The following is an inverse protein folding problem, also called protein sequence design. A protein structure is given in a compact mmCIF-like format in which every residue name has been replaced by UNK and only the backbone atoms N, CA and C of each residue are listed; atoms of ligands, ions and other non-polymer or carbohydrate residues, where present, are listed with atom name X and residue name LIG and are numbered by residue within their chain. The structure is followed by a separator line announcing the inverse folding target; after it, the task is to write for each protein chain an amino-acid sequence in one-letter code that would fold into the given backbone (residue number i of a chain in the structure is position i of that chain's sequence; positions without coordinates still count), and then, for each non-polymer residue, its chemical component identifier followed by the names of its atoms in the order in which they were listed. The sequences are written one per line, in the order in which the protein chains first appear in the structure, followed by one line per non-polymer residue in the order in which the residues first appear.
data_IF_069938352924
#
_entry.id   IF_069938352924
#
_cell.length_a   1.000
_cell.length_b   1.000
_cell.length_c   1.000
_cell.angle_alpha   90.00
_cell.angle_beta   90.00
_cell.angle_gamma   90.00
#
_symmetry.space_group_name_H-M   'P 1'
#
loop_
_entity.id
_entity.type
_entity.pdbx_description
1 polymer ?
#
# COMPACT_ATOMS: atom_id res chain seq x y z
N UNK A 1 9.36 7.20 -20.36
CA UNK A 1 9.44 6.53 -19.16
C UNK A 1 10.09 6.51 -17.96
N UNK A 2 11.30 7.55 -18.16
CA UNK A 2 12.26 7.62 -16.60
C UNK A 2 11.52 8.81 -15.50
N UNK A 3 11.40 9.68 -16.46
CA UNK A 3 10.82 10.49 -14.93
C UNK A 3 9.51 10.43 -14.34
N UNK A 4 8.65 9.29 -14.65
CA UNK A 4 7.40 9.39 -13.92
C UNK A 4 8.18 8.21 -12.36
N UNK A 5 8.60 6.95 -13.08
CA UNK A 5 9.64 6.86 -11.94
C UNK A 5 10.18 7.13 -11.43
N UNK A 6 11.14 8.13 -11.44
CA UNK A 6 12.37 9.23 -10.76
C UNK A 6 11.03 9.72 -9.50
N UNK A 7 10.21 10.61 -10.04
CA UNK A 7 9.39 11.21 -9.38
C UNK A 7 8.82 10.00 -8.16
N UNK A 8 8.56 9.14 -8.64
CA UNK A 8 7.82 8.01 -7.69
C UNK A 8 8.57 7.67 -6.36
N UNK A 9 9.85 7.30 -7.06
CA UNK A 9 11.34 7.24 -6.45
C UNK A 9 11.42 8.46 -4.85
N UNK A 10 11.67 9.49 -5.84
CA UNK A 10 11.77 10.93 -4.77
C UNK A 10 10.56 11.15 -4.27
N UNK A 11 9.59 10.52 -4.45
CA UNK A 11 8.36 10.87 -3.69
C UNK A 11 8.12 9.88 -2.78
N UNK A 12 8.75 8.54 -2.79
CA UNK A 12 8.85 7.51 -1.91
C UNK A 12 9.60 7.87 -0.83
N UNK A 13 10.95 8.48 -1.30
CA UNK A 13 12.43 9.00 -0.50
C UNK A 13 11.84 10.11 0.53
N UNK A 14 10.44 10.93 0.33
CA UNK A 14 10.48 11.90 0.82
C UNK A 14 9.49 11.71 2.30
N UNK A 15 9.14 12.66 3.04
CA UNK A 15 8.79 12.53 4.21
C UNK A 15 7.45 12.02 4.30
N UNK A 16 6.66 12.47 3.30
CA UNK A 16 4.95 11.57 3.12
C UNK A 16 4.95 10.65 2.57
N UNK A 17 6.23 9.88 1.83
CA UNK A 17 6.30 8.33 1.01
C UNK A 17 6.80 7.49 2.21
N UNK A 18 7.84 8.17 3.16
CA UNK A 18 7.83 6.93 4.19
C UNK A 18 6.87 6.73 4.89
N UNK A 19 5.85 8.19 5.55
CA UNK A 19 4.53 8.11 6.20
C UNK A 19 3.62 7.03 5.13
N UNK A 20 3.49 7.25 4.02
CA UNK A 20 2.40 6.49 3.77
C UNK A 20 2.98 4.66 3.13
N UNK A 21 4.54 4.49 3.33
CA UNK A 21 4.59 3.23 2.85
C UNK A 21 5.06 2.81 4.89
N UNK A 22 5.31 3.70 5.80
CA UNK A 22 4.89 2.94 6.78
C UNK A 22 3.78 2.70 7.46
N UNK A 23 2.41 3.53 6.83
CA UNK A 23 0.94 2.97 7.03
C UNK A 23 0.92 1.79 6.22
N UNK A 24 1.12 1.63 5.23
CA UNK A 24 0.95 0.31 4.15
C UNK A 24 1.63 -0.58 4.69
N UNK A 25 2.97 -0.47 5.59
CA UNK A 25 3.31 -1.45 6.18
C UNK A 25 3.34 -1.89 7.63
N UNK A 26 2.59 -1.19 8.50
CA UNK A 26 1.84 -1.41 9.56
C UNK A 26 0.15 -2.10 9.20
N UNK A 27 -0.26 -1.79 8.11
CA UNK A 27 -1.61 -2.48 7.73
C UNK A 27 -1.23 -3.68 7.15
N UNK A 28 -0.14 -3.85 6.63
CA UNK A 28 0.33 -5.25 6.23
C UNK A 28 0.56 -6.14 7.34
N UNK A 29 1.80 -5.75 8.17
CA UNK A 29 1.67 -6.21 9.20
C UNK A 29 0.94 -6.86 10.20
N UNK A 30 -0.67 -6.29 9.98
CA UNK A 30 -1.48 -6.58 11.15
C UNK A 30 -2.27 -7.55 10.45
N UNK A 31 -2.53 -8.95 10.78
CA UNK A 31 -2.86 -10.26 10.58
C UNK A 31 -4.53 -9.94 10.20
N UNK A 32 -4.80 -9.33 11.56
CA UNK A 32 -6.87 -9.15 11.71
C UNK A 32 -7.31 -8.07 10.31
N UNK A 33 -6.12 -7.21 9.65
CA UNK A 33 -6.40 -6.20 8.79
C UNK A 33 -6.19 -7.10 7.58
N UNK A 34 -5.34 -8.23 7.30
CA UNK A 34 -5.02 -9.16 6.26
C UNK A 34 -6.02 -9.90 5.96
N UNK A 35 -6.83 -10.74 7.10
CA UNK A 35 -8.35 -11.34 6.55
C UNK A 35 -9.10 -10.91 6.73
N UNK A 36 -9.47 -9.25 6.90
CA UNK A 36 -11.01 -8.23 5.90
C UNK A 36 -10.51 -8.10 5.10
N UNK A 37 -9.00 -7.57 4.20
CA UNK A 37 -9.18 -7.49 3.63
C UNK A 37 -9.28 -8.39 2.17
N UNK A 38 -8.76 -10.15 2.57
CA UNK A 38 -9.09 -11.41 1.96
C UNK A 38 -10.67 -11.27 2.01
N UNK A 39 -11.19 -10.69 3.02
CA UNK A 39 -12.74 -11.08 2.90
C UNK A 39 -13.54 -10.15 1.60
N UNK A 40 -12.57 -9.00 1.92
CA UNK A 40 -13.48 -8.14 1.19
C UNK A 40 -13.28 -8.16 -0.54
N UNK A 41 -11.76 -8.47 -0.50
CA UNK A 41 -11.27 -9.08 -2.25
C UNK A 41 -12.56 -10.30 -2.28
N UNK A 42 -12.32 -11.38 -1.47
CA UNK A 42 -13.44 -12.66 -1.98
C UNK A 42 -14.34 -11.87 -2.31
N UNK A 43 -15.37 -11.28 -2.05
CA UNK A 43 -16.73 -10.84 -1.60
C UNK A 43 -16.55 -9.74 -3.30
N UNK A 44 -15.65 -8.82 -3.24
CA UNK A 44 -15.48 -8.22 -4.36
C UNK A 44 -15.39 -9.04 -6.12
N UNK A 45 -14.70 -9.96 -5.50
CA UNK A 45 -14.51 -11.32 -6.75
C UNK A 45 -15.76 -12.10 -7.06
N UNK A 46 -16.25 -11.83 -5.93
CA UNK A 46 -17.82 -12.85 -6.58
C UNK A 46 -18.64 -12.28 -6.90
N UNK A 47 -18.91 -10.74 -7.86
CA UNK A 47 -19.23 -10.05 -8.42
C UNK A 47 -18.68 -9.65 -9.44
#
# INVERSE_FOLDING_TARGET
MAGLLNRIKTFLRSPRGRELSAKARALARDPRNRERARQAARRFRRR
#
